data_IF_830259351043
#
_entry.id   IF_830259351043
#
_cell.length_a   1.000
_cell.length_b   1.000
_cell.length_c   1.000
_cell.angle_alpha   90.00
_cell.angle_beta   90.00
_cell.angle_gamma   90.00
#
_symmetry.space_group_name_H-M   'P 1'
#
loop_
_entity.id
_entity.type
_entity.pdbx_description
1 polymer ?
#
# COMPACT_ATOMS: atom_id res chain seq x y z
N UNK A 1 -0.87 23.90 1.65
CA UNK A 1 0.29 22.99 1.29
C UNK A 1 0.35 23.83 -0.47
N UNK A 2 0.19 23.26 -1.38
CA UNK A 2 0.81 23.12 -2.89
C UNK A 2 0.09 24.58 -3.21
N UNK A 3 -1.08 24.60 -3.29
CA UNK A 3 -1.98 25.58 -4.32
C UNK A 3 -1.82 26.56 -3.20
N UNK A 4 -1.22 26.92 -2.07
CA UNK A 4 -1.11 28.33 -1.45
C UNK A 4 -2.46 28.62 -0.55
N UNK A 5 -3.06 27.36 0.07
CA UNK A 5 -4.37 27.59 0.31
C UNK A 5 -4.04 27.16 2.14
N UNK A 6 -4.37 27.64 3.43
CA UNK A 6 -4.77 27.43 4.55
C UNK A 6 -5.25 26.38 4.58
N UNK A 7 -5.47 25.01 5.05
CA UNK A 7 -5.76 24.12 5.29
C UNK A 7 -6.25 24.10 7.43
N UNK A 8 -7.50 23.28 7.30
CA UNK A 8 -7.77 23.01 9.02
C UNK A 8 -8.35 21.42 9.12
N UNK A 9 -7.43 20.87 9.54
CA UNK A 9 -7.62 19.40 9.84
C UNK A 9 -8.26 18.66 11.00
N UNK A 10 -8.63 17.50 11.14
CA UNK A 10 -8.40 16.81 12.76
C UNK A 10 -6.92 16.57 12.37
N UNK A 11 -6.27 16.16 13.99
CA UNK A 11 -5.07 15.76 14.69
C UNK A 11 -5.35 14.18 14.50
N UNK A 12 -5.20 13.86 13.46
CA UNK A 12 -5.54 12.52 13.41
C UNK A 12 -4.95 11.58 11.88
N UNK A 13 -4.29 10.90 12.10
CA UNK A 13 -4.03 9.94 11.15
C UNK A 13 -2.55 10.60 10.16
N UNK A 14 -2.49 10.51 9.34
CA UNK A 14 -1.43 10.89 8.13
C UNK A 14 -1.31 12.66 8.55
N UNK A 15 -2.74 13.34 8.84
CA UNK A 15 -2.73 15.00 8.75
C UNK A 15 -1.77 15.46 9.07
N UNK A 16 -1.47 15.16 10.45
CA UNK A 16 -0.38 16.27 11.42
C UNK A 16 0.80 15.73 10.86
N UNK A 17 1.03 15.10 10.32
CA UNK A 17 2.23 14.81 9.08
C UNK A 17 2.65 16.03 8.22
N UNK A 18 1.60 16.12 7.91
CA UNK A 18 1.37 17.39 6.94
C UNK A 18 1.76 18.80 7.09
N UNK A 19 0.86 18.96 8.16
CA UNK A 19 0.30 20.03 8.59
C UNK A 19 1.01 20.54 10.18
N UNK A 20 1.82 21.38 10.07
CA UNK A 20 2.24 22.07 11.08
C UNK A 20 1.00 23.45 11.89
N UNK A 21 0.51 23.28 13.20
CA UNK A 21 0.18 23.58 13.53
C UNK A 21 0.31 25.11 13.89
N UNK A 22 -0.45 26.13 13.60
CA UNK A 22 -0.77 27.51 13.81
C UNK A 22 0.60 28.02 12.32
N UNK A 23 1.22 27.30 11.53
CA UNK A 23 2.08 28.05 10.82
C UNK A 23 1.48 27.52 9.46
N UNK A 24 1.07 26.28 8.93
CA UNK A 24 0.83 25.82 7.65
C UNK A 24 -0.93 25.34 7.37
N UNK A 25 -1.49 25.73 8.56
CA UNK A 25 -2.83 25.38 9.05
C UNK A 25 -3.14 25.33 10.18
N UNK A 26 -4.32 24.79 10.80
CA UNK A 26 -4.43 24.18 11.91
C UNK A 26 -5.15 22.88 12.06
N UNK A 27 -4.90 22.25 13.24
CA UNK A 27 -5.32 21.04 13.99
C UNK A 27 -6.06 21.27 14.83
N UNK A 28 -7.31 20.33 14.39
CA UNK A 28 -7.99 20.29 15.48
C UNK A 28 -8.64 18.79 16.14
N UNK A 29 -9.12 18.67 17.54
CA UNK A 29 -9.21 17.43 17.91
C UNK A 29 -10.13 16.68 16.77
N UNK A 30 -10.16 15.12 16.94
CA UNK A 30 -11.22 14.42 16.09
C UNK A 30 -12.37 14.47 16.74
N UNK A 31 -13.32 14.48 15.42
CA UNK A 31 -14.83 14.84 15.99
C UNK A 31 -15.15 15.93 16.82
N UNK A 32 -14.27 17.18 17.09
CA UNK A 32 -14.51 18.63 17.72
C UNK A 32 -14.28 19.43 16.48
N UNK A 33 -15.89 19.55 15.69
CA UNK A 33 -16.03 20.31 14.95
C UNK A 33 -16.24 21.76 14.76
N UNK A 34 -16.69 21.78 16.33
CA UNK A 34 -16.68 23.53 17.14
C UNK A 34 -15.42 23.62 17.03
N UNK A 35 -14.32 23.29 17.16
CA UNK A 35 -13.00 23.75 17.84
C UNK A 35 -12.52 24.38 16.38
N UNK A 36 -13.01 23.97 15.06
CA UNK A 36 -12.94 24.72 13.90
C UNK A 36 -13.25 26.45 13.56
N UNK A 37 -14.39 26.63 14.41
CA UNK A 37 -15.15 28.23 14.50
C UNK A 37 -14.11 28.79 14.62
N UNK A 38 -13.53 28.82 15.74
CA UNK A 38 -12.36 30.39 15.78
C UNK A 38 -11.22 30.54 14.60
N UNK A 39 -11.23 29.48 14.20
CA UNK A 39 -10.07 29.35 13.24
C UNK A 39 -10.61 30.04 11.92
N UNK A 40 -11.65 29.31 11.58
CA UNK A 40 -12.76 29.74 10.30
C UNK A 40 -12.61 31.23 10.42
N UNK A 41 -13.08 31.75 11.72
CA UNK A 41 -13.40 33.30 11.50
C UNK A 41 -12.34 34.06 11.92
N UNK A 42 -11.31 33.45 12.32
CA UNK A 42 -9.57 34.04 11.62
C UNK A 42 -9.33 34.36 10.53
N UNK A 43 -8.81 33.27 10.15
CA UNK A 43 -9.40 33.10 8.25
C UNK A 43 -9.96 34.28 7.68
N UNK A 44 -11.35 33.98 7.93
CA UNK A 44 -12.36 35.15 7.06
C UNK A 44 -12.37 36.36 7.61
N UNK A 45 -11.71 37.14 8.63
CA UNK A 45 -11.43 38.26 9.26
C UNK A 45 -10.08 38.99 8.33
N UNK A 46 -9.14 38.04 8.38
CA UNK A 46 -7.47 38.27 7.99
C UNK A 46 -6.68 37.56 6.89
N UNK A 47 -7.05 38.44 5.69
CA UNK A 47 -6.37 38.49 4.58
C UNK A 47 -5.13 37.64 4.22
N UNK A 48 -4.25 38.47 5.24
CA UNK A 48 -2.89 38.60 5.02
C UNK A 48 -2.20 37.01 6.24
N UNK A 49 -2.97 36.78 7.21
CA UNK A 49 -3.01 35.28 7.44
C UNK A 49 -3.37 34.16 6.26
N UNK A 50 -4.01 34.32 5.96
CA UNK A 50 -4.69 33.04 4.45
C UNK A 50 -3.50 32.89 3.43
N UNK A 51 -2.59 34.34 3.33
CA UNK A 51 -1.73 34.68 2.45
C UNK A 51 -0.42 33.49 2.82
N UNK A 52 0.37 34.25 4.26
CA UNK A 52 1.24 33.85 5.04
C UNK A 52 0.86 32.34 5.12
N UNK A 53 -0.11 31.54 5.87
CA UNK A 53 -0.15 30.42 6.32
C UNK A 53 -0.53 29.38 5.16
N UNK A 54 -1.08 30.05 3.85
CA UNK A 54 -0.91 29.41 2.73
C UNK A 54 0.19 29.14 1.51
N UNK A 55 1.44 30.13 2.22
CA UNK A 55 3.00 30.28 1.79
C UNK A 55 3.87 29.11 2.41
N UNK A 56 3.54 29.34 3.90
CA UNK A 56 4.17 28.54 4.39
C UNK A 56 3.69 26.84 3.93
N UNK A 57 2.74 26.71 3.87
CA UNK A 57 2.02 25.29 3.57
C UNK A 57 2.86 25.08 2.56
N UNK A 58 2.44 25.81 1.23
CA UNK A 58 3.65 25.67 -0.16
C UNK A 58 4.75 25.12 -0.25
N UNK A 59 5.56 26.23 1.65
CA UNK A 59 7.20 25.81 1.19
C UNK A 59 6.97 24.33 1.57
N UNK A 60 6.52 24.13 3.02
CA UNK A 60 6.38 22.74 3.54
C UNK A 60 6.46 21.59 2.58
N UNK A 61 5.40 21.84 1.46
CA UNK A 61 4.64 20.95 0.46
C UNK A 61 5.82 20.62 -0.70
N UNK A 62 6.62 21.94 -1.03
CA UNK A 62 7.48 21.60 -1.68
C UNK A 62 9.09 20.86 -1.17
N UNK A 63 9.26 21.56 -0.12
CA UNK A 63 10.78 20.44 0.97
C UNK A 63 10.41 19.25 1.23
N UNK A 64 8.73 18.87 1.21
CA UNK A 64 8.67 17.41 1.95
C UNK A 64 8.37 16.68 1.07
N UNK A 65 7.34 17.18 0.37
CA UNK A 65 6.49 16.21 -0.74
C UNK A 65 6.94 16.19 -2.22
N UNK A 66 8.12 17.60 -2.60
CA UNK A 66 8.28 17.26 -4.14
C UNK A 66 8.64 15.81 -4.64
N UNK A 67 8.34 15.89 -5.99
CA UNK A 67 8.89 14.75 -6.69
C UNK A 67 10.03 14.38 -6.58
N UNK A 68 11.10 15.81 -6.68
CA UNK A 68 12.72 15.42 -6.60
C UNK A 68 12.86 14.79 -5.32
N UNK A 69 12.59 15.41 -3.89
CA UNK A 69 12.71 14.77 -2.77
C UNK A 69 12.34 13.02 -2.98
N UNK A 70 11.29 13.02 -3.30
CA UNK A 70 10.94 11.54 -3.83
C UNK A 70 11.67 10.32 -4.24
N UNK A 71 11.92 10.59 -5.64
CA UNK A 71 12.99 10.20 -6.18
C UNK A 71 13.88 9.63 -5.48
N UNK A 72 15.03 11.21 -4.95
CA UNK A 72 16.12 10.57 -4.51
C UNK A 72 16.23 10.11 -2.58
N UNK A 73 14.99 9.79 -2.57
CA UNK A 73 14.79 8.58 -1.16
C UNK A 73 14.43 6.95 -1.74
N UNK A 74 13.36 7.17 -2.94
CA UNK A 74 13.38 6.10 -3.81
C UNK A 74 14.46 5.38 -3.97
N UNK A 75 15.27 6.49 -4.98
CA UNK A 75 16.56 5.59 -4.96
C UNK A 75 17.53 5.28 -4.32
N UNK A 76 17.67 5.81 -2.90
CA UNK A 76 18.32 5.57 -1.81
C UNK A 76 17.89 4.30 -1.42
N UNK A 77 16.95 4.24 -1.08
CA UNK A 77 16.39 2.93 -0.70
C UNK A 77 16.39 1.38 -1.64
N UNK A 78 16.10 1.82 -3.13
CA UNK A 78 16.21 0.80 -3.85
C UNK A 78 17.70 0.35 -4.04
N UNK A 79 18.73 1.44 -3.81
CA UNK A 79 20.61 1.45 -3.97
C UNK A 79 20.63 0.55 -2.25
N UNK A 80 20.36 0.13 -1.18
CA UNK A 80 20.16 -0.08 0.08
C UNK A 80 19.87 -1.76 -0.12
N UNK A 81 18.86 -2.11 -1.22
CA UNK A 81 18.06 -3.14 -1.58
C UNK A 81 18.70 -4.03 -2.46
N UNK A 82 19.60 -3.56 -3.63
CA UNK A 82 20.46 -3.56 -4.93
C UNK A 82 21.85 -3.91 -4.10
N UNK A 83 22.18 -3.37 -2.74
CA UNK A 83 23.57 -3.97 -2.29
C UNK A 83 23.57 -4.91 -1.45
N UNK A 84 22.45 -5.74 -1.43
CA UNK A 84 22.38 -6.67 -0.47
C UNK A 84 22.29 -8.13 -1.04
N UNK A 85 21.88 -7.76 -2.54
CA UNK A 85 21.41 -9.09 -3.34
C UNK A 85 22.47 -9.72 -3.85
N UNK A 86 23.77 -9.12 -4.45
CA UNK A 86 25.14 -9.47 -4.69
C UNK A 86 25.41 -10.91 -3.64
N UNK A 87 25.12 -10.61 -2.21
CA UNK A 87 25.41 -12.13 -1.59
C UNK A 87 24.24 -13.32 -1.56
N UNK A 88 23.46 -12.85 -2.02
CA UNK A 88 22.62 -14.21 -2.39
C UNK A 88 22.41 -15.01 -3.50
N UNK A 89 23.37 -14.83 -4.31
CA UNK A 89 23.75 -15.40 -5.36
C UNK A 89 24.29 -17.00 -5.14
N UNK A 90 23.48 -17.47 -4.64
CA UNK A 90 23.88 -19.03 -4.60
C UNK A 90 22.77 -19.91 -4.02
N UNK A 91 21.49 -19.74 -4.81
CA UNK A 91 19.97 -20.69 -4.50
C UNK A 91 19.76 -21.70 -5.23
N UNK A 92 20.26 -22.05 -6.21
CA UNK A 92 20.00 -23.28 -6.89
C UNK A 92 18.61 -23.45 -6.45
N UNK A 93 18.23 -24.20 -5.11
CA UNK A 93 17.60 -24.73 -4.58
C UNK A 93 16.23 -24.35 -4.40
N UNK A 94 15.97 -22.94 -4.47
CA UNK A 94 14.90 -22.53 -4.82
C UNK A 94 14.12 -22.29 -5.67
N UNK A 95 14.47 -23.01 -7.09
CA UNK A 95 14.08 -23.28 -8.44
C UNK A 95 12.76 -24.52 -7.84
N UNK A 96 12.82 -25.22 -7.09
CA UNK A 96 12.32 -27.05 -6.51
C UNK A 96 11.20 -26.40 -5.56
N UNK A 97 10.85 -25.20 -5.39
CA UNK A 97 9.40 -24.90 -4.62
C UNK A 97 8.47 -24.52 -4.94
N UNK A 98 7.74 -25.38 -4.39
CA UNK A 98 5.74 -24.52 -4.81
C UNK A 98 5.86 -23.35 -3.91
N UNK A 99 5.18 -22.29 -4.11
CA UNK A 99 5.22 -21.13 -3.56
C UNK A 99 3.31 -21.25 -3.52
N UNK A 100 2.67 -21.50 -2.28
CA UNK A 100 1.40 -21.55 -2.08
C UNK A 100 0.82 -19.94 -1.80
N UNK A 101 -0.12 -19.50 -2.43
CA UNK A 101 -1.01 -18.19 -2.18
C UNK A 101 -1.96 -18.54 -1.53
N UNK A 102 -2.91 -17.81 -0.73
CA UNK A 102 -4.15 -18.15 0.36
C UNK A 102 -4.69 -16.54 -0.02
N UNK A 103 -5.80 -17.15 -0.65
CA UNK A 103 -6.75 -15.56 -0.85
C UNK A 103 -7.86 -15.91 -0.47
N UNK A 104 -8.53 -14.87 -0.33
CA UNK A 104 -10.38 -15.15 0.08
C UNK A 104 -11.01 -15.25 -0.81
N UNK A 105 -10.61 -14.51 -1.68
CA UNK A 105 -11.49 -14.79 -3.24
C UNK A 105 -10.22 -14.70 -4.33
N UNK A 106 -10.88 -15.64 -5.51
CA UNK A 106 -8.99 -16.04 -6.49
C UNK A 106 -10.37 -16.08 -7.49
N UNK A 107 -9.97 -15.71 -9.52
CA UNK A 107 -9.40 -14.91 -9.10
C UNK A 107 -10.29 -13.26 -9.32
N UNK A 108 -9.67 -12.04 -8.82
CA UNK A 108 -10.60 -11.37 -8.82
C UNK A 108 -9.84 -10.01 -9.79
N UNK A 109 -10.49 -9.81 -10.75
CA UNK A 109 -9.62 -8.78 -11.40
C UNK A 109 -9.49 -7.57 -11.16
N UNK A 110 -10.27 -6.98 -10.39
CA UNK A 110 -10.12 -5.76 -9.27
C UNK A 110 -8.78 -5.77 -8.58
N UNK A 111 -8.38 -6.95 -8.11
CA UNK A 111 -7.21 -7.00 -7.00
C UNK A 111 -5.72 -7.31 -8.00
N UNK A 112 -5.36 -6.18 -8.51
CA UNK A 112 -4.27 -6.21 -9.98
C UNK A 112 -2.90 -6.51 -9.03
N UNK A 113 -3.13 -6.17 -8.01
CA UNK A 113 -1.51 -6.45 -7.24
C UNK A 113 -0.98 -8.37 -7.07
N UNK A 114 -2.41 -9.03 -6.78
CA UNK A 114 -2.25 -9.69 -6.71
C UNK A 114 -2.01 -10.68 -7.99
N UNK A 115 -2.38 -10.44 -9.04
CA UNK A 115 -2.27 -10.83 -10.24
C UNK A 115 -0.78 -10.72 -10.55
N UNK A 116 -0.79 -9.76 -10.74
CA UNK A 116 0.76 -8.89 -11.19
C UNK A 116 1.94 -9.55 -10.39
N UNK A 117 1.95 -9.75 -9.34
CA UNK A 117 2.82 -10.49 -8.19
C UNK A 117 2.85 -12.36 -8.46
N UNK A 118 1.36 -12.86 -9.17
CA UNK A 118 1.72 -14.34 -9.06
C UNK A 118 2.22 -14.19 -10.61
N UNK A 119 1.84 -13.18 -11.59
CA UNK A 119 2.55 -13.24 -13.07
C UNK A 119 3.89 -13.22 -12.96
N UNK A 120 4.65 -12.34 -12.05
CA UNK A 120 5.74 -12.01 -11.90
C UNK A 120 6.45 -13.29 -11.38
N UNK A 121 5.99 -13.92 -10.44
CA UNK A 121 6.47 -15.31 -10.07
C UNK A 121 6.66 -16.62 -10.36
N UNK A 122 5.48 -16.25 -11.69
CA UNK A 122 5.24 -17.76 -12.61
C UNK A 122 6.02 -17.38 -14.02
N UNK A 123 6.29 -16.51 -14.35
CA UNK A 123 7.57 -15.62 -15.68
C UNK A 123 8.71 -15.97 -14.99
N UNK A 124 9.64 -15.32 -13.87
CA UNK A 124 10.69 -16.13 -13.19
C UNK A 124 11.05 -17.96 -13.47
N UNK A 125 9.95 -18.52 -13.29
CA UNK A 125 9.60 -20.14 -13.22
C UNK A 125 9.25 -20.38 -12.24
N UNK A 126 9.15 -19.84 -11.04
CA UNK A 126 8.27 -20.50 -9.53
C UNK A 126 7.12 -21.36 -10.31
N UNK A 127 7.20 -22.29 -9.34
CA UNK A 127 5.86 -23.10 -9.50
C UNK A 127 4.76 -22.63 -8.34
N UNK A 128 3.96 -21.43 -8.95
CA UNK A 128 2.82 -21.04 -7.85
C UNK A 128 1.63 -21.82 -8.03
N UNK A 129 1.31 -21.73 -6.96
CA UNK A 129 -0.45 -22.23 -6.80
C UNK A 129 -1.40 -21.53 -6.09
N UNK A 130 -2.54 -21.31 -6.58
CA UNK A 130 -3.00 -20.37 -5.11
C UNK A 130 -4.20 -21.21 -4.67
N UNK A 131 -4.77 -21.27 -3.54
CA UNK A 131 -5.84 -21.49 -2.70
C UNK A 131 -6.33 -20.67 -2.37
N UNK A 132 -7.93 -20.65 -2.48
CA UNK A 132 -9.29 -19.47 -1.99
C UNK A 132 -10.41 -20.43 -1.95
N UNK A 133 -11.37 -19.13 -1.03
CA UNK A 133 -12.20 -20.03 0.02
C UNK A 133 -13.70 -19.39 -0.67
N UNK A 134 -13.66 -18.74 -1.59
CA UNK A 134 -14.30 -18.30 -3.07
C UNK A 134 -13.71 -17.78 -4.41
N UNK A 135 -14.62 -18.03 -5.59
CA UNK A 135 -14.16 -17.67 -6.90
C UNK A 135 -15.51 -16.73 -7.31
N UNK A 136 -15.40 -15.50 -6.75
CA UNK A 136 -16.64 -14.66 -7.33
C UNK A 136 -16.83 -14.38 -8.88
N UNK A 137 -15.96 -14.56 -10.10
CA UNK A 137 -15.15 -14.25 -11.23
C UNK A 137 -14.69 -16.00 -11.87
N UNK A 138 -15.95 -16.75 -11.75
CA UNK A 138 -15.03 -17.94 -12.31
C UNK A 138 -14.76 -18.25 -14.07
N UNK A 139 -14.80 -17.26 -14.79
CA UNK A 139 -14.99 -17.03 -16.05
C UNK A 139 -14.22 -16.22 -16.63
N UNK A 140 -13.43 -15.26 -15.36
CA UNK A 140 -12.27 -14.71 -15.42
C UNK A 140 -10.98 -15.36 -15.23
N UNK A 141 -10.41 -15.54 -16.52
CA UNK A 141 -8.65 -16.41 -16.77
C UNK A 141 -7.72 -15.29 -16.25
N UNK A 142 -7.18 -15.57 -15.88
CA UNK A 142 -5.57 -14.43 -15.66
C UNK A 142 -4.83 -14.91 -17.14
N UNK A 143 -4.53 -14.18 -17.60
CA UNK A 143 -3.14 -14.09 -18.46
C UNK A 143 -2.05 -14.91 -18.56
N UNK A 144 -2.00 -15.65 -17.72
CA UNK A 144 -0.68 -16.06 -16.98
C UNK A 144 -1.07 -17.56 -16.78
N UNK A 145 -0.12 -18.23 -16.96
CA UNK A 145 -0.74 -19.80 -16.38
C UNK A 145 -0.26 -20.00 -14.69
N UNK A 146 -1.73 -20.25 -14.34
CA UNK A 146 -1.96 -20.46 -12.35
C UNK A 146 -2.75 -21.31 -12.61
N UNK A 147 -2.30 -22.38 -11.53
CA UNK A 147 -3.45 -23.05 -11.19
C UNK A 147 -3.86 -22.84 -9.94
N UNK A 148 -5.18 -22.70 -9.88
CA UNK A 148 -5.92 -22.40 -8.66
C UNK A 148 -7.07 -23.33 -7.83
N UNK A 149 -7.35 -23.17 -6.44
CA UNK A 149 -7.89 -24.97 -5.78
C UNK A 149 -8.82 -23.86 -4.71
N UNK A 150 -10.16 -24.22 -4.96
CA UNK A 150 -11.45 -23.87 -3.80
C UNK A 150 -11.15 -24.77 -2.38
N UNK A 151 -10.81 -24.26 -1.39
CA UNK A 151 -10.61 -24.38 -0.22
C UNK A 151 -12.56 -24.36 0.71
N UNK A 152 -12.73 -25.21 1.55
CA UNK A 152 -13.62 -25.14 2.50
C UNK A 152 -13.54 -24.91 4.03
N UNK A 153 -12.21 -25.55 3.76
CA UNK A 153 -11.34 -25.49 5.82
C UNK A 153 -10.19 -26.03 5.54
N UNK A 154 -9.96 -25.84 6.88
CA UNK A 154 -8.29 -25.37 6.95
C UNK A 154 -7.57 -27.10 7.07
N UNK A 155 -8.83 -27.86 7.17
CA UNK A 155 -7.75 -28.93 7.10
C UNK A 155 -7.89 -29.80 5.42
N UNK A 156 -8.41 -29.23 4.57
CA UNK A 156 -8.71 -29.58 3.54
C UNK A 156 -7.48 -28.46 2.55
N UNK A 157 -6.98 -27.17 3.16
CA UNK A 157 -5.97 -26.41 2.96
C UNK A 157 -4.62 -26.84 3.32
N UNK A 158 -4.68 -27.85 4.72
CA UNK A 158 -3.07 -28.40 5.09
C UNK A 158 -3.07 -29.54 3.92
N UNK A 159 -4.10 -30.21 3.84
CA UNK A 159 -4.11 -31.75 3.07
C UNK A 159 -3.28 -31.27 1.93
N UNK A 160 -3.82 -30.23 0.78
CA UNK A 160 -3.52 -29.62 -0.08
C UNK A 160 -2.29 -29.01 -0.58
N UNK A 161 -2.47 -28.50 0.57
CA UNK A 161 -0.50 -27.78 0.96
C UNK A 161 0.50 -29.02 1.09
N UNK A 162 0.30 -30.30 1.61
CA UNK A 162 1.27 -31.30 1.47
C UNK A 162 0.68 -31.87 0.29
N UNK A 163 -0.03 -31.78 -0.40
CA UNK A 163 0.27 -32.93 -1.16
C UNK A 163 0.68 -32.15 -2.74
N UNK A 164 0.74 -30.57 -2.76
CA UNK A 164 1.04 -29.89 -3.56
C UNK A 164 2.97 -29.85 -3.28
N UNK A 165 3.23 -30.42 -2.25
CA UNK A 165 4.73 -29.96 -1.58
C UNK A 165 4.79 -28.27 -1.77
N UNK A 166 3.84 -27.62 -1.12
CA UNK A 166 4.15 -26.06 -1.19
C UNK A 166 4.15 -25.57 -0.52
N UNK A 167 5.01 -24.82 -0.18
CA UNK A 167 5.48 -24.00 0.61
C UNK A 167 4.73 -22.79 1.09
N UNK A 168 3.93 -22.74 1.89
CA UNK A 168 3.09 -21.28 2.37
C UNK A 168 3.77 -20.31 2.51
N UNK A 169 3.39 -19.06 1.15
CA UNK A 169 3.58 -17.62 1.34
C UNK A 169 2.45 -17.08 2.05
N UNK A 170 1.94 -16.76 3.39
CA UNK A 170 0.96 -16.06 3.11
C UNK A 170 1.07 -14.64 2.82
N UNK A 171 -0.07 -15.04 1.63
CA UNK A 171 -0.76 -14.09 0.67
C UNK A 171 -0.92 -12.85 1.43
N UNK A 172 -0.74 -11.50 1.47
CA UNK A 172 -1.38 -10.48 2.60
C UNK A 172 -2.69 -10.91 2.52
N UNK A 173 -3.42 -10.75 3.75
CA UNK A 173 -4.51 -10.79 4.77
C UNK A 173 -5.08 -9.67 4.60
N UNK A 174 -5.41 -9.04 2.95
CA UNK A 174 -6.78 -8.12 2.93
C UNK A 174 -7.75 -9.05 3.41
N UNK A 175 -8.17 -8.62 4.34
CA UNK A 175 -9.67 -8.33 5.47
C UNK A 175 -10.33 -7.28 4.91
N UNK A 176 -10.97 -8.04 3.56
CA UNK A 176 -12.02 -6.99 2.72
C UNK A 176 -13.02 -7.20 4.29
N UNK A 177 -13.15 -6.47 4.91
CA UNK A 177 -14.14 -5.49 6.09
C UNK A 177 -13.26 -4.29 7.15
#
# INVERSE_FOLDING_TARGET
MAAGRPIIAYDHGALPELIEHKVSGYLIPFKHYSDAIPYVQALCSNLQLIKTMGNEGRCIAKEKFSQSNYNIALESFYNKVYSKRDSLSNCESLQRITVAYFCWHFPVPSETFVLNEIRELSRQGYHVVVFCRQSPYPDFKPDFPVEWYRVEDVEQLASLLIEKNALLLMGILFIQL
#
